data_IF_237785306730
#
_entry.id   IF_237785306730
#
_cell.length_a   1.000
_cell.length_b   1.000
_cell.length_c   1.000
_cell.angle_alpha   90.00
_cell.angle_beta   90.00
_cell.angle_gamma   90.00
#
_symmetry.space_group_name_H-M   'P 1'
#
loop_
_entity.id
_entity.type
_entity.pdbx_description
1 polymer ?
#
# COMPACT_ATOMS: atom_id res chain seq x y z
N UNK A 1 13.72 -11.68 -2.52
CA UNK A 1 12.70 -11.03 -3.03
C UNK A 1 11.51 -10.75 -3.78
N UNK A 2 10.42 -10.63 -3.92
CA UNK A 2 9.20 -10.88 -4.81
C UNK A 2 8.84 -9.19 -5.02
N UNK A 3 8.05 -9.26 -5.66
CA UNK A 3 7.27 -8.16 -6.20
C UNK A 3 6.41 -7.47 -5.36
N UNK A 4 6.05 -8.72 -4.56
CA UNK A 4 4.87 -8.13 -3.85
C UNK A 4 5.61 -8.02 -2.52
N UNK A 5 6.44 -8.68 -1.54
CA UNK A 5 7.06 -8.40 -0.75
C UNK A 5 8.01 -6.94 -0.71
N UNK A 6 9.08 -6.53 -2.04
CA UNK A 6 9.57 -5.51 -2.10
C UNK A 6 8.25 -4.08 -1.72
N UNK A 7 7.22 -4.57 -2.71
CA UNK A 7 5.77 -3.19 -2.56
C UNK A 7 5.55 -3.33 -0.54
N UNK A 8 5.56 -4.62 -0.02
CA UNK A 8 5.55 -4.52 1.05
C UNK A 8 6.31 -3.61 2.27
N UNK A 9 7.63 -4.13 2.24
CA UNK A 9 8.78 -3.29 2.46
C UNK A 9 8.96 -1.69 1.98
N UNK A 10 8.82 -1.50 0.97
CA UNK A 10 8.79 0.39 0.87
C UNK A 10 7.78 0.91 1.89
N UNK A 11 6.52 0.47 1.81
CA UNK A 11 4.95 0.74 2.61
C UNK A 11 5.99 0.61 4.14
N UNK A 12 6.40 -0.43 4.52
CA UNK A 12 6.89 -0.24 5.81
C UNK A 12 8.11 0.40 6.38
N UNK A 13 8.77 0.73 5.10
CA UNK A 13 10.23 1.94 5.72
C UNK A 13 9.37 2.87 5.69
N UNK A 14 8.40 3.31 4.39
CA UNK A 14 7.72 4.85 4.63
C UNK A 14 7.20 5.63 5.83
N UNK A 15 6.06 4.28 6.37
CA UNK A 15 5.64 3.97 7.40
C UNK A 15 6.20 4.51 8.69
N UNK A 16 7.53 3.86 8.95
CA UNK A 16 7.90 3.47 10.01
C UNK A 16 9.42 4.82 9.97
N UNK A 17 9.50 5.71 8.87
CA UNK A 17 9.99 6.95 8.85
C UNK A 17 9.47 7.85 9.69
N UNK A 18 7.79 8.20 9.09
CA UNK A 18 7.01 8.91 9.15
C UNK A 18 6.08 8.70 10.29
N UNK A 19 6.21 7.85 11.50
CA UNK A 19 5.67 7.58 12.69
C UNK A 19 6.34 8.84 13.64
N UNK A 20 5.60 9.11 14.80
CA UNK A 20 6.30 9.69 15.61
C UNK A 20 6.97 9.13 16.86
N UNK A 21 7.93 9.98 17.23
CA UNK A 21 9.17 8.97 17.87
C UNK A 21 8.14 8.87 19.69
N UNK A 22 6.85 9.48 20.24
CA UNK A 22 6.80 9.09 20.65
C UNK A 22 5.40 8.03 20.89
N UNK A 23 5.46 7.82 19.51
CA UNK A 23 4.20 6.90 19.08
C UNK A 23 4.68 4.97 19.60
N UNK A 24 6.02 4.92 19.17
CA UNK A 24 6.58 3.69 19.58
C UNK A 24 6.62 2.22 18.82
N UNK A 25 5.37 2.67 18.14
CA UNK A 25 4.79 1.63 17.39
C UNK A 25 5.21 1.87 15.74
N UNK A 26 6.12 0.40 15.52
CA UNK A 26 6.45 0.39 14.53
C UNK A 26 5.49 -0.82 13.38
N UNK A 27 5.52 0.02 12.28
CA UNK A 27 5.07 -1.23 11.50
C UNK A 27 5.67 -2.60 11.15
N UNK A 28 5.15 -3.45 11.41
CA UNK A 28 5.51 -5.10 11.39
C UNK A 28 4.87 -5.80 9.37
N UNK A 29 6.01 -6.56 9.17
CA UNK A 29 5.45 -7.43 7.69
C UNK A 29 4.38 -8.03 7.40
N UNK A 30 3.98 -8.30 9.05
CA UNK A 30 2.49 -9.44 9.24
C UNK A 30 1.30 -8.23 9.35
N UNK A 31 1.49 -6.77 9.53
CA UNK A 31 0.73 -6.45 10.13
C UNK A 31 0.10 -5.31 8.05
N UNK A 32 0.96 -5.77 7.17
CA UNK A 32 0.86 -4.89 5.90
C UNK A 32 0.59 -6.55 4.95
N UNK A 33 -0.76 -6.28 3.68
CA UNK A 33 -1.17 -7.24 2.95
C UNK A 33 -1.08 -6.16 1.94
N UNK A 34 -0.74 -7.14 0.74
CA UNK A 34 -1.26 -6.41 -1.07
C UNK A 34 -2.95 -6.62 -0.88
N UNK A 35 -3.64 -5.88 -1.01
CA UNK A 35 -4.76 -5.60 -1.56
C UNK A 35 -4.94 -6.69 -3.35
N UNK A 36 -4.40 -5.29 -4.43
CA UNK A 36 -4.10 -6.37 -5.61
C UNK A 36 -2.93 -6.08 -5.49
N UNK A 37 -2.33 -6.45 -6.94
CA UNK A 37 -0.92 -7.02 -7.56
C UNK A 37 -1.50 -6.41 -9.25
N UNK A 38 -0.77 -5.85 -10.24
CA UNK A 38 -0.35 -6.23 -11.37
C UNK A 38 0.94 -5.88 -12.15
N UNK A 39 1.19 -6.77 -12.87
CA UNK A 39 2.30 -7.10 -13.63
C UNK A 39 2.22 -6.53 -15.22
N UNK A 40 3.34 -5.83 -15.80
CA UNK A 40 3.15 -5.35 -16.93
C UNK A 40 4.80 -5.38 -17.52
N UNK A 41 5.15 -6.71 -17.95
CA UNK A 41 6.41 -6.26 -18.99
C UNK A 41 7.27 -5.89 -17.52
N UNK A 42 8.26 -4.79 -17.54
CA UNK A 42 9.22 -4.56 -16.70
C UNK A 42 8.20 -3.85 -15.78
N UNK A 43 7.39 -3.55 -15.94
CA UNK A 43 6.31 -2.23 -14.81
C UNK A 43 5.32 -3.38 -14.01
N UNK A 44 5.59 -2.45 -12.68
CA UNK A 44 4.14 -3.06 -11.97
C UNK A 44 3.69 -2.52 -10.88
N UNK A 45 2.31 -2.67 -10.70
CA UNK A 45 1.78 -1.76 -9.13
C UNK A 45 1.23 -2.75 -8.25
N UNK A 46 1.27 -2.63 -7.08
CA UNK A 46 0.46 -2.96 -6.19
C UNK A 46 0.17 -2.25 -4.78
N UNK A 47 -1.18 -2.46 -4.98
CA UNK A 47 -2.17 -1.28 -3.73
C UNK A 47 -2.23 -2.11 -2.50
N UNK A 48 -1.77 -1.52 -1.41
CA UNK A 48 -0.98 -1.98 0.00
C UNK A 48 -1.76 -1.42 0.71
N UNK A 49 -2.36 -2.63 1.87
CA UNK A 49 -2.92 -1.54 3.19
C UNK A 49 -2.41 -2.56 4.59
N UNK A 50 -2.79 -1.83 5.69
CA UNK A 50 -2.59 -2.44 6.88
C UNK A 50 -3.33 -2.83 7.52
N UNK A 51 -3.39 -3.35 8.78
CA UNK A 51 -4.06 -3.79 9.78
C UNK A 51 -4.74 -1.96 10.78
N UNK A 52 -3.86 -1.75 10.83
CA UNK A 52 -3.61 -0.08 11.52
C UNK A 52 -4.95 0.31 11.29
N UNK A 53 -5.78 0.84 12.32
CA UNK A 53 -7.08 1.95 11.67
C UNK A 53 -7.03 3.42 11.68
N UNK A 54 -6.12 3.50 10.33
CA UNK A 54 -5.96 4.86 9.87
C UNK A 54 -6.53 5.17 8.88
N UNK A 55 -6.97 3.96 8.07
CA UNK A 55 -7.88 4.35 6.95
C UNK A 55 -7.03 4.65 5.80
N UNK A 56 -5.79 4.66 5.86
CA UNK A 56 -4.54 4.38 4.92
C UNK A 56 -4.16 3.24 3.62
N UNK A 57 -4.16 4.02 2.74
CA UNK A 57 -3.99 2.76 1.43
C UNK A 57 -2.62 3.56 0.51
N UNK A 58 -1.68 2.41 0.81
CA UNK A 58 -0.35 3.13 -0.40
C UNK A 58 -0.63 2.40 -1.54
N UNK A 59 -0.04 3.12 -2.74
CA UNK A 59 0.07 2.43 -4.37
C UNK A 59 1.65 2.70 -4.51
N UNK A 60 1.71 1.66 -4.87
CA UNK A 60 3.57 1.51 -4.84
C UNK A 60 3.48 0.95 -6.34
N UNK A 61 3.87 2.15 -7.32
CA UNK A 61 4.29 1.74 -8.81
C UNK A 61 5.30 1.57 -8.86
N UNK A 62 6.03 0.52 -9.95
CA UNK A 62 7.32 0.42 -10.35
C UNK A 62 7.47 0.83 -12.04
N UNK A 63 8.14 1.62 -12.12
CA UNK A 63 8.67 2.14 -13.69
C UNK A 63 9.87 1.52 -13.84
N UNK A 64 9.93 0.33 -14.94
CA UNK A 64 11.06 -0.74 -14.83
C UNK A 64 11.80 0.27 -15.77
N UNK A 65 11.68 0.88 -17.02
CA UNK A 65 12.15 1.24 -17.75
C UNK A 65 13.62 2.31 -16.95
N UNK A 66 12.78 3.21 -16.21
CA UNK A 66 13.55 4.53 -15.64
C UNK A 66 13.83 3.45 -14.22
N UNK A 67 13.87 2.29 -13.91
CA UNK A 67 14.09 1.47 -12.59
C UNK A 67 13.79 2.49 -11.26
N UNK A 68 12.45 3.45 -10.88
CA UNK A 68 11.90 4.04 -10.29
C UNK A 68 10.52 3.62 -9.56
N UNK A 69 10.76 3.43 -8.42
CA UNK A 69 9.67 3.32 -7.52
C UNK A 69 9.06 4.97 -7.04
N UNK A 70 7.41 4.61 -7.13
CA UNK A 70 6.72 5.51 -6.50
C UNK A 70 6.16 5.19 -5.48
N UNK A 71 5.58 6.31 -4.72
CA UNK A 71 4.66 5.79 -3.20
C UNK A 71 3.97 6.54 -3.15
N UNK A 72 2.39 6.26 -3.56
CA UNK A 72 1.38 7.34 -2.93
C UNK A 72 -0.03 6.91 -2.10
N UNK A 73 -0.10 7.73 -1.12
CA UNK A 73 -0.61 7.87 0.03
C UNK A 73 -1.82 8.27 -0.16
N UNK A 74 -3.11 7.19 -0.06
CA UNK A 74 -4.84 7.74 0.13
C UNK A 74 -5.09 7.16 1.10
N UNK A 75 -5.66 8.12 2.00
CA UNK A 75 -6.78 7.72 2.89
C UNK A 75 -8.22 7.34 2.65
N UNK A 76 -8.68 6.66 3.22
CA UNK A 76 -10.46 6.27 2.72
C UNK A 76 -11.07 7.14 3.41
N UNK A 77 -11.77 8.04 2.43
CA UNK A 77 -12.41 9.15 2.41
C UNK A 77 -13.89 8.76 3.37
N UNK A 78 -14.58 7.73 2.92
CA UNK A 78 -16.06 7.09 3.61
C UNK A 78 -16.35 6.10 2.55
N UNK A 79 -17.11 5.39 3.33
CA UNK A 79 -17.52 4.18 2.99
C UNK A 79 -18.73 3.62 2.68
N UNK A 80 -19.41 4.24 1.32
CA UNK A 80 -20.83 3.72 0.78
C UNK A 80 -21.39 2.56 0.74
N UNK A 81 -22.53 2.32 0.63
CA UNK A 81 -22.75 1.20 0.42
C UNK A 81 -24.06 1.51 -0.22
N UNK A 82 -23.81 1.01 -1.66
CA UNK A 82 -24.92 1.06 -2.70
C UNK A 82 -25.56 -0.34 -3.22
N UNK A 83 -26.77 -0.46 -2.96
CA UNK A 83 -27.22 -1.50 -3.00
C UNK A 83 -27.95 -1.31 -4.80
N UNK A 84 -27.52 -2.60 -5.16
CA UNK A 84 -28.33 -2.99 -6.97
C UNK A 84 -29.65 -2.92 -7.00
N UNK A 85 -30.16 -2.35 -7.44
CA UNK A 85 -31.74 -2.38 -7.63
C UNK A 85 -32.42 -3.57 -8.34
N UNK A 86 -32.97 -4.13 -8.06
CA UNK A 86 -33.51 -5.40 -8.60
C UNK A 86 -34.89 -4.69 -9.14
N UNK A 87 -34.90 -5.16 -10.37
CA UNK A 87 -36.16 -5.24 -11.61
C UNK A 87 -37.36 -6.13 -11.17
#
# INVERSE_FOLDING_TARGET
MNYQEKAKQIVIDYYNEHVEITDNKKLTESEVFVVWFSKTLQNWKALVSTTISDGMYYEVTYNGDKKETYLDSYMKWENVCVKDEED
#
